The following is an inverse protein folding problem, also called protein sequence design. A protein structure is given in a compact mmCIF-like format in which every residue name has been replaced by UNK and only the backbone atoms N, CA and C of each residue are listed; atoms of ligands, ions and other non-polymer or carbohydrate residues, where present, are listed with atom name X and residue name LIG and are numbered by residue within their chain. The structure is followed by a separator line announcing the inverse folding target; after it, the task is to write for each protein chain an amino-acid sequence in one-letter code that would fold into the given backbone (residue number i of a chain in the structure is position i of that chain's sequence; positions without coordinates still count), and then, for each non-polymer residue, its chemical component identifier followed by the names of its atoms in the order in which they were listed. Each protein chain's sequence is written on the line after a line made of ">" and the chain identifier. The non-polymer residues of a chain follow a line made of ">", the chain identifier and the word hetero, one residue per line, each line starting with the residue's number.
data_IF_205076029435
#
_entry.id   IF_205076029435
#
_cell.length_a   1.000
_cell.length_b   1.000
_cell.length_c   1.000
_cell.angle_alpha   90.00
_cell.angle_beta   90.00
_cell.angle_gamma   90.00
#
_symmetry.space_group_name_H-M   'P 1'
#
loop_
_entity.id
_entity.type
_entity.pdbx_description
1 polymer ?
#
# COMPACT_ATOMS: atom_id res chain seq x y z
N UNK A 1 -1.34 -14.44 -1.12
CA UNK A 1 -1.59 -12.72 -1.37
C UNK A 1 -2.82 -13.30 -1.42
N UNK A 2 -3.74 -13.30 -0.46
CA UNK A 2 -5.64 -13.96 -0.38
C UNK A 2 -6.04 -12.54 -0.46
N UNK A 3 -7.09 -12.80 -1.26
CA UNK A 3 -8.10 -11.26 -2.02
C UNK A 3 -8.71 -11.03 -0.98
N UNK A 4 -9.02 -11.67 0.34
CA UNK A 4 -9.34 -11.19 1.66
C UNK A 4 -9.07 -10.13 2.14
N UNK A 5 -8.10 -9.25 2.22
CA UNK A 5 -7.96 -8.44 2.83
C UNK A 5 -8.43 -7.10 2.23
N UNK A 6 -9.00 -7.09 0.81
CA UNK A 6 -9.49 -6.17 0.78
C UNK A 6 -11.07 -6.01 0.89
N UNK A 7 -11.82 -6.99 1.72
CA UNK A 7 -12.83 -7.36 2.77
C UNK A 7 -12.54 -6.83 4.16
N UNK A 8 -11.47 -6.04 4.70
CA UNK A 8 -11.41 -5.88 5.96
C UNK A 8 -12.48 -4.70 6.69
N UNK A 9 -13.36 -4.92 7.18
CA UNK A 9 -13.78 -3.38 7.58
C UNK A 9 -13.13 -2.09 7.72
N UNK A 10 -11.97 -2.34 8.11
CA UNK A 10 -10.92 -0.91 8.47
C UNK A 10 -10.50 -0.40 6.90
N UNK A 11 -11.01 -1.21 5.46
CA UNK A 11 -11.23 -0.43 4.63
C UNK A 11 -12.47 0.28 4.16
N UNK A 12 -13.33 0.02 4.52
CA UNK A 12 -14.36 0.71 4.48
C UNK A 12 -14.32 2.06 3.95
N UNK A 13 -14.24 2.90 5.05
CA UNK A 13 -13.89 4.56 4.60
C UNK A 13 -12.67 4.43 4.00
N UNK A 14 -12.00 4.00 2.99
CA UNK A 14 -10.84 4.10 2.37
C UNK A 14 -11.38 4.05 0.87
N UNK A 15 -11.66 5.24 -0.10
CA UNK A 15 -12.39 5.42 -1.56
C UNK A 15 -11.85 4.10 -2.55
N UNK A 16 -13.04 3.54 -2.76
CA UNK A 16 -12.89 2.48 -3.49
C UNK A 16 -11.99 2.96 -4.60
N UNK A 17 -11.85 3.64 -5.31
CA UNK A 17 -10.61 3.93 -6.65
C UNK A 17 -8.95 3.74 -6.19
N UNK A 18 -8.93 4.20 -4.80
CA UNK A 18 -7.38 4.10 -3.77
C UNK A 18 -7.76 2.79 -3.69
N UNK A 19 -8.28 1.89 -3.53
CA UNK A 19 -8.16 0.69 -3.06
C UNK A 19 -7.68 -0.79 -4.59
N UNK A 20 -8.54 0.34 -5.63
CA UNK A 20 -8.61 -0.48 -7.18
C UNK A 20 -6.84 -0.29 -7.37
N UNK A 21 -6.89 0.90 -6.99
CA UNK A 21 -4.89 1.31 -6.90
C UNK A 21 -3.93 0.33 -6.68
N UNK A 22 -4.43 -0.07 -5.02
CA UNK A 22 -3.31 -0.84 -4.42
C UNK A 22 -3.59 -2.31 -4.52
N UNK A 23 -4.64 -2.61 -5.16
CA UNK A 23 -4.93 -3.85 -5.62
C UNK A 23 -3.64 -3.83 -7.22
N UNK A 24 -4.32 -2.79 -7.77
CA UNK A 24 -2.99 -3.12 -9.07
C UNK A 24 -1.37 -3.17 -8.73
N UNK A 25 -1.06 -2.51 -7.51
CA UNK A 25 0.26 -2.21 -7.66
C UNK A 25 0.39 -3.54 -6.86
N UNK A 26 -0.22 -4.85 -6.00
CA UNK A 26 -0.11 -5.84 -5.50
C UNK A 26 0.19 -6.33 -6.92
N UNK A 27 -0.46 -6.45 -7.80
CA UNK A 27 -0.54 -7.60 -9.04
C UNK A 27 0.73 -6.90 -10.21
N UNK A 28 0.77 -6.14 -10.03
CA UNK A 28 2.21 -5.57 -10.88
C UNK A 28 3.54 -5.62 -10.29
N UNK A 29 3.45 -5.73 -8.94
CA UNK A 29 4.69 -5.73 -8.09
C UNK A 29 4.65 -6.84 -7.88
N UNK A 30 3.98 -8.26 -8.23
CA UNK A 30 4.08 -9.73 -8.30
C UNK A 30 5.30 -10.12 -9.22
N UNK A 31 5.88 -10.43 -8.57
CA UNK A 31 6.81 -10.92 -9.85
C UNK A 31 8.26 -9.76 -10.28
N UNK A 32 8.81 -8.84 -9.81
CA UNK A 32 9.29 -8.10 -9.88
C UNK A 32 10.06 -8.05 -9.07
N UNK A 33 11.56 -7.93 -9.42
CA UNK A 33 12.79 -8.20 -8.62
C UNK A 33 13.28 -7.06 -8.05
N UNK A 34 13.54 -7.11 -7.19
CA UNK A 34 14.50 -5.78 -6.45
C UNK A 34 14.74 -4.76 -6.47
N UNK A 35 15.55 -4.73 -7.78
CA UNK A 35 16.03 -4.00 -8.63
C UNK A 35 14.89 -3.40 -9.72
N UNK A 36 14.07 -4.18 -9.47
CA UNK A 36 12.44 -3.48 -10.36
C UNK A 36 11.49 -2.29 -9.41
N UNK A 37 11.44 -2.67 -8.58
CA UNK A 37 10.54 -2.75 -7.53
C UNK A 37 11.06 -1.32 -6.90
N UNK A 38 12.09 -0.14 -7.30
CA UNK A 38 12.45 1.20 -7.02
C UNK A 38 12.46 2.15 -8.40
N UNK A 39 11.93 1.34 -9.56
CA UNK A 39 11.54 2.25 -10.42
C UNK A 39 9.83 2.16 -10.83
N UNK A 40 9.48 0.83 -10.28
CA UNK A 40 8.25 0.78 -10.26
C UNK A 40 7.69 1.89 -9.53
N UNK A 41 8.06 1.50 -7.55
CA UNK A 41 7.50 2.47 -7.05
C UNK A 41 7.57 4.24 -7.84
N UNK A 42 8.61 4.62 -7.71
CA UNK A 42 8.87 5.73 -8.32
C UNK A 42 7.70 6.30 -9.54
N UNK A 43 7.34 5.24 -10.38
CA UNK A 43 6.25 5.72 -11.62
C UNK A 43 5.16 5.73 -10.51
N UNK A 44 4.74 4.96 -9.77
CA UNK A 44 3.48 5.18 -8.85
C UNK A 44 3.22 6.08 -7.99
N UNK A 45 4.51 6.40 -7.42
CA UNK A 45 4.37 7.96 -6.83
C UNK A 45 3.97 9.21 -7.45
N UNK A 46 4.47 9.30 -9.07
CA UNK A 46 4.10 9.72 -10.04
C UNK A 46 2.54 10.18 -10.89
N UNK A 47 2.28 8.89 -10.80
CA UNK A 47 0.70 8.59 -11.10
C UNK A 47 -0.47 8.81 -9.79
N UNK A 48 0.15 8.55 -8.57
CA UNK A 48 -0.69 9.13 -7.41
C UNK A 48 -0.94 10.63 -7.65
N UNK A 49 0.30 11.06 -7.61
CA UNK A 49 0.79 12.47 -7.85
C UNK A 49 -0.18 13.29 -9.18
N UNK A 50 -0.41 12.36 -10.30
CA UNK A 50 -0.69 12.97 -11.69
C UNK A 50 -2.35 12.99 -11.04
N UNK A 51 -2.92 12.46 -10.53
CA UNK A 51 -4.47 11.48 -9.82
C UNK A 51 -5.30 12.56 -9.02
N UNK A 52 -4.16 13.61 -8.19
CA UNK A 52 -5.01 13.73 -6.80
C UNK A 52 -4.42 13.15 -5.41
N UNK A 53 -4.19 11.43 -6.11
CA UNK A 53 -4.54 10.32 -5.20
C UNK A 53 -3.77 10.41 -3.77
N UNK A 54 -4.08 10.92 -3.01
CA UNK A 54 -3.19 10.50 -1.54
C UNK A 54 -3.83 10.09 -0.50
N UNK A 55 -3.24 9.27 0.23
CA UNK A 55 -4.08 8.36 1.84
C UNK A 55 -3.67 9.52 2.86
N UNK A 56 -4.47 9.70 3.79
CA UNK A 56 -4.33 10.31 4.63
C UNK A 56 -3.55 9.41 5.73
N UNK A 57 -3.23 9.61 6.91
CA UNK A 57 -2.27 8.97 7.80
C UNK A 57 -3.67 7.57 8.60
N UNK A 58 -4.63 7.91 8.81
CA UNK A 58 -5.99 6.75 9.32
C UNK A 58 -6.21 6.18 8.10
N UNK A 59 -6.08 5.94 6.36
CA UNK A 59 -6.08 5.37 5.84
C UNK A 59 -5.38 4.39 5.69
N UNK A 60 -3.76 5.54 5.96
CA UNK A 60 -2.34 4.58 5.49
C UNK A 60 -2.92 3.38 6.68
N UNK A 61 -2.78 3.68 7.96
CA UNK A 61 -2.47 2.89 9.12
C UNK A 61 -3.58 1.34 9.08
N UNK A 62 -4.53 2.37 8.79
CA UNK A 62 -5.81 1.06 8.21
C UNK A 62 -4.76 -0.17 6.86
N UNK A 63 -4.65 0.35 5.93
CA UNK A 63 -3.94 -0.47 5.06
C UNK A 63 -2.64 -1.00 5.88
N UNK A 64 -1.93 -0.73 6.46
CA UNK A 64 -0.88 -1.31 7.50
C UNK A 64 -1.60 -2.26 8.47
N UNK A 65 -2.29 -2.07 8.65
CA UNK A 65 -2.87 -3.20 9.60
C UNK A 65 -3.71 -4.55 8.77
N UNK A 66 -3.88 -4.03 7.73
CA UNK A 66 -4.78 -4.88 6.64
C UNK A 66 -3.67 -6.03 6.14
N UNK A 67 -2.90 -5.04 5.89
CA UNK A 67 -1.36 -5.55 5.27
C UNK A 67 -0.32 -6.68 6.40
N UNK A 68 -0.68 -6.36 7.96
CA UNK A 68 0.01 -7.34 8.62
C UNK A 68 -1.33 -8.56 9.17
N UNK A 69 -2.38 -8.46 9.14
CA UNK A 69 -3.47 -9.67 8.76
C UNK A 69 -2.94 -10.62 8.21
N UNK A 70 -3.12 -12.20 8.82
CA UNK A 70 -2.39 -13.47 8.32
C UNK A 70 -0.93 -13.51 8.04
N UNK A 71 -0.56 -12.67 8.57
CA UNK A 71 0.73 -12.29 8.37
C UNK A 71 2.06 -13.45 9.27
N UNK A 72 3.02 -14.20 9.00
CA UNK A 72 3.68 -14.11 10.40
C UNK A 72 4.36 -13.17 11.09
N UNK A 73 4.89 -13.64 12.21
CA UNK A 73 5.61 -12.51 12.79
C UNK A 73 6.50 -12.09 12.34
N UNK A 74 7.28 -12.48 11.42
CA UNK A 74 8.51 -11.95 11.06
C UNK A 74 8.58 -11.24 10.50
N UNK A 75 7.29 -11.73 8.92
CA UNK A 75 6.94 -10.53 8.25
C UNK A 75 6.13 -9.17 9.04
N UNK A 76 5.26 -9.44 9.47
CA UNK A 76 4.94 -8.06 10.47
C UNK A 76 6.14 -7.63 10.91
N UNK A 77 6.99 -7.77 11.23
CA UNK A 77 8.19 -6.80 12.04
C UNK A 77 8.77 -6.21 10.41
N UNK A 78 8.74 -6.78 9.31
CA UNK A 78 9.36 -6.33 8.23
C UNK A 78 8.13 -4.95 8.09
N UNK A 79 6.84 -5.22 8.09
CA UNK A 79 6.05 -4.46 7.43
C UNK A 79 6.01 -3.05 8.46
N UNK A 80 6.51 -3.61 9.91
CA UNK A 80 7.09 -2.41 10.88
C UNK A 80 7.81 -1.41 10.61
N UNK A 81 8.74 -2.07 10.32
CA UNK A 81 9.97 -1.43 9.92
C UNK A 81 10.06 -0.53 8.69
N UNK A 82 9.39 -1.22 7.88
CA UNK A 82 8.72 0.09 6.25
C UNK A 82 7.51 0.72 6.86
N UNK A 83 7.14 0.92 7.89
CA UNK A 83 6.12 1.95 8.36
C UNK A 83 5.95 3.28 7.96
N UNK A 84 7.23 3.66 8.60
CA UNK A 84 7.75 5.33 8.25
C UNK A 84 7.50 5.53 6.44
N UNK A 85 8.24 4.65 6.06
CA UNK A 85 8.63 4.38 4.00
C UNK A 85 7.14 4.89 3.82
N UNK A 86 6.40 3.48 4.06
CA UNK A 86 4.92 3.31 3.59
C UNK A 86 4.07 4.97 3.95
N UNK A 87 3.83 4.81 5.44
CA UNK A 87 3.44 6.79 5.05
C UNK A 87 3.99 7.41 4.49
N UNK A 88 5.66 7.53 4.47
CA UNK A 88 5.74 8.93 3.79
C UNK A 88 5.51 8.82 1.94
N UNK A 89 5.06 7.72 1.79
CA UNK A 89 5.56 7.55 -0.11
C UNK A 89 3.38 7.63 -0.07
N UNK A 90 2.90 7.06 0.86
CA UNK A 90 1.00 7.24 0.60
C UNK A 90 0.85 8.49 1.50
N UNK A 91 1.07 8.96 2.05
CA UNK A 91 0.47 10.42 2.14
C UNK A 91 1.33 11.55 1.92
N UNK A 92 2.48 11.49 0.82
CA UNK A 92 2.95 12.60 -0.03
C UNK A 92 1.34 13.36 -0.87
N UNK A 93 0.97 14.23 0.13
CA UNK A 93 -0.01 15.37 -0.39
C UNK A 93 1.36 16.69 -0.19
N UNK A 94 1.48 17.22 -1.48
CA UNK A 94 2.44 18.26 -1.95
C UNK A 94 1.77 19.78 -1.07
#
# INVERSE_FOLDING_TARGET
>A
MDKNWTRNPSLQSIDPAKIEMLLKLTEQGKGKSQKDLLPFLMTIAGQSKKNGMSFSPQETDAIIEVLKTGKSPAEVQKIEQLRGLMTTFLSQKH
#
